data_IF_937023001176
#
_entry.id   IF_937023001176
#
_cell.length_a   1.000
_cell.length_b   1.000
_cell.length_c   1.000
_cell.angle_alpha   90.00
_cell.angle_beta   90.00
_cell.angle_gamma   90.00
#
_symmetry.space_group_name_H-M   'P 1'
#
loop_
_entity.id
_entity.type
_entity.pdbx_description
1 polymer ?
#
# COMPACT_ATOMS: atom_id res chain seq x y z
N UNK A 1 -17.54 12.21 -31.11
CA UNK A 1 -17.37 11.16 -30.72
C UNK A 1 -16.30 10.99 -29.47
N UNK A 2 -15.28 11.97 -29.94
CA UNK A 2 -14.26 11.91 -28.70
C UNK A 2 -14.54 12.55 -27.30
N UNK A 3 -15.48 13.71 -27.21
CA UNK A 3 -16.11 13.79 -25.69
C UNK A 3 -16.47 12.60 -24.80
N UNK A 4 -16.98 12.21 -25.12
CA UNK A 4 -17.83 11.34 -24.91
C UNK A 4 -16.89 10.12 -24.44
N UNK A 5 -15.95 9.48 -25.05
CA UNK A 5 -15.09 8.39 -24.36
C UNK A 5 -13.94 8.98 -23.09
N UNK A 6 -13.89 10.32 -23.52
CA UNK A 6 -12.99 10.99 -22.32
C UNK A 6 -13.65 11.13 -20.70
N UNK A 7 -15.37 11.73 -21.10
CA UNK A 7 -15.80 11.17 -19.64
C UNK A 7 -16.17 10.22 -19.35
N UNK A 8 -16.31 8.97 -19.92
CA UNK A 8 -16.10 7.31 -19.17
C UNK A 8 -14.81 6.98 -18.74
N UNK A 9 -13.91 7.49 -19.28
CA UNK A 9 -12.20 7.47 -18.76
C UNK A 9 -12.25 7.83 -17.57
N UNK A 10 -12.79 9.06 -17.31
CA UNK A 10 -12.69 9.46 -15.91
C UNK A 10 -13.87 8.92 -15.29
N UNK A 11 -15.17 8.45 -15.27
CA UNK A 11 -15.58 7.80 -14.36
C UNK A 11 -15.26 6.40 -14.08
N UNK A 12 -14.32 5.94 -14.80
CA UNK A 12 -13.61 4.73 -14.30
C UNK A 12 -12.43 4.90 -13.50
N UNK A 13 -12.14 5.98 -14.02
CA UNK A 13 -10.32 6.16 -13.07
C UNK A 13 -11.10 6.63 -11.83
N UNK A 14 -12.31 7.34 -11.61
CA UNK A 14 -12.62 7.64 -10.51
C UNK A 14 -13.34 6.46 -9.47
N UNK A 15 -14.16 5.35 -10.59
CA UNK A 15 -14.66 4.32 -9.62
C UNK A 15 -12.84 3.58 -8.97
N UNK A 16 -11.94 3.56 -9.87
CA UNK A 16 -10.90 3.05 -9.40
C UNK A 16 -10.02 3.25 -8.33
N UNK A 17 -9.99 4.97 -8.24
CA UNK A 17 -9.83 5.34 -7.41
C UNK A 17 -10.29 5.02 -5.44
N UNK A 18 -11.69 5.13 -5.94
CA UNK A 18 -12.30 4.87 -4.82
C UNK A 18 -12.77 3.87 -4.12
N UNK A 19 -12.56 2.85 -5.02
CA UNK A 19 -12.28 1.42 -5.04
C UNK A 19 -11.30 0.59 -4.27
N UNK A 20 -9.92 1.46 -4.96
CA UNK A 20 -8.60 0.93 -4.02
C UNK A 20 -8.76 1.49 -2.80
N UNK A 21 -9.26 2.71 -2.27
CA UNK A 21 -8.70 3.45 -1.20
C UNK A 21 -9.79 2.73 -0.40
N UNK A 22 -11.02 2.20 -0.42
CA UNK A 22 -11.76 1.58 0.10
C UNK A 22 -11.23 0.17 0.64
N UNK A 23 -10.63 -0.63 0.04
CA UNK A 23 -9.75 -1.98 -0.13
C UNK A 23 -8.94 -1.91 0.33
N UNK A 24 -7.91 -0.38 -0.03
CA UNK A 24 -6.98 -0.63 0.91
C UNK A 24 -7.26 -0.36 1.92
N UNK A 25 -7.97 0.13 2.78
CA UNK A 25 -8.39 0.20 3.88
C UNK A 25 -8.88 -0.85 4.90
N UNK A 26 -9.51 -1.40 3.84
CA UNK A 26 -9.79 -3.06 4.28
C UNK A 26 -9.18 -4.10 4.55
N UNK A 27 -8.02 -3.96 3.51
CA UNK A 27 -6.87 -4.67 3.59
C UNK A 27 -5.72 -4.28 4.78
N UNK A 28 -5.75 -3.31 5.05
CA UNK A 28 -5.02 -2.90 5.88
C UNK A 28 -5.13 -3.10 7.68
N UNK A 29 -6.74 -3.60 7.86
CA UNK A 29 -7.34 -3.99 8.87
C UNK A 29 -7.42 -5.17 8.94
N UNK A 30 -7.31 -6.01 8.02
CA UNK A 30 -7.12 -7.37 8.05
C UNK A 30 -5.96 -7.86 7.88
N UNK A 31 -4.96 -7.61 7.61
CA UNK A 31 -3.57 -7.77 8.04
C UNK A 31 -3.25 -7.30 9.04
N UNK A 32 -4.04 -6.48 9.66
CA UNK A 32 -3.80 -5.98 11.12
C UNK A 32 -4.19 -7.05 12.22
N UNK A 33 -5.44 -7.69 12.19
CA UNK A 33 -6.15 -8.59 12.83
C UNK A 33 -5.35 -9.85 12.59
N UNK A 34 -4.59 -10.06 11.23
CA UNK A 34 -4.28 -11.75 10.82
C UNK A 34 -3.03 -11.83 11.79
N UNK A 35 -2.38 -10.62 11.77
CA UNK A 35 -0.59 -10.34 12.51
C UNK A 35 -1.25 -10.86 13.94
N UNK A 36 -2.01 -9.92 14.43
CA UNK A 36 -2.27 -10.36 16.07
C UNK A 36 -3.08 -11.81 16.64
N UNK A 37 -3.73 -12.39 15.76
CA UNK A 37 -4.37 -13.55 15.15
C UNK A 37 -3.13 -14.41 15.79
N UNK A 38 -2.23 -14.57 14.61
CA UNK A 38 -0.80 -15.54 14.14
C UNK A 38 -0.34 -15.63 15.60
N UNK A 39 0.19 -14.48 15.94
CA UNK A 39 0.74 -14.12 16.87
C UNK A 39 0.48 -14.45 18.56
N UNK A 40 -1.10 -14.42 18.99
CA UNK A 40 -1.47 -15.30 19.53
C UNK A 40 -1.98 -16.93 19.60
N UNK A 41 -1.98 -17.26 18.27
CA UNK A 41 -1.78 -18.66 18.00
C UNK A 41 -0.30 -19.38 18.56
N UNK A 42 0.84 -18.55 17.92
CA UNK A 42 2.26 -18.70 18.32
C UNK A 42 2.58 -18.82 19.94
N UNK A 43 1.99 -17.84 20.34
CA UNK A 43 2.76 -17.23 21.41
C UNK A 43 1.70 -17.09 22.86
N UNK A 44 0.75 -17.70 22.71
CA UNK A 44 -0.35 -17.74 23.90
C UNK A 44 -1.08 -16.38 23.90
N UNK A 45 -0.94 -15.86 25.51
CA UNK A 45 -1.51 -14.79 26.26
C UNK A 45 -0.92 -13.52 25.15
N UNK A 46 -1.80 -12.76 25.04
CA UNK A 46 -1.61 -11.20 23.78
C UNK A 46 -1.07 -10.47 24.79
N UNK A 47 -1.13 -10.51 26.14
CA UNK A 47 -0.31 -9.41 27.46
C UNK A 47 0.44 -9.42 27.52
N UNK A 48 1.63 -10.58 26.95
CA UNK A 48 2.86 -11.00 27.53
C UNK A 48 3.59 -9.97 26.60
N UNK A 49 4.77 -9.19 27.44
CA UNK A 49 5.75 -8.31 26.83
C UNK A 49 6.04 -9.31 25.37
N UNK A 50 6.54 -10.57 25.53
CA UNK A 50 6.85 -11.02 23.93
C UNK A 50 5.95 -10.87 22.95
N UNK A 51 4.44 -10.72 23.14
CA UNK A 51 3.67 -10.48 22.05
C UNK A 51 3.80 -9.40 21.19
N UNK A 52 4.17 -8.24 22.33
CA UNK A 52 3.89 -6.75 22.02
C UNK A 52 4.61 -6.86 21.20
N UNK A 53 6.38 -6.37 21.48
CA UNK A 53 7.34 -6.54 20.88
C UNK A 53 7.67 -7.54 19.69
N UNK A 54 7.06 -8.11 19.36
CA UNK A 54 6.79 -9.75 18.68
C UNK A 54 5.54 -8.71 17.31
N UNK A 55 4.68 -8.48 17.77
CA UNK A 55 4.03 -7.76 17.05
C UNK A 55 4.42 -6.79 16.42
N UNK A 56 5.21 -5.48 17.32
CA UNK A 56 5.97 -4.38 16.51
C UNK A 56 6.91 -4.97 15.59
N UNK A 57 7.69 -5.47 16.10
CA UNK A 57 8.67 -5.69 14.97
C UNK A 57 8.28 -6.50 13.86
N UNK A 58 7.51 -7.18 13.67
CA UNK A 58 6.57 -7.66 12.32
C UNK A 58 5.67 -6.68 11.57
N UNK A 59 4.87 -6.35 12.16
CA UNK A 59 4.46 -4.77 11.89
C UNK A 59 5.01 -3.57 11.37
N UNK A 60 6.18 -3.27 11.67
CA UNK A 60 7.15 -2.46 11.60
C UNK A 60 7.81 -3.25 9.63
N UNK A 61 8.38 -4.33 10.04
CA UNK A 61 9.22 -4.79 8.70
C UNK A 61 7.92 -4.73 7.49
N UNK A 62 6.55 -5.16 7.79
CA UNK A 62 5.74 -5.32 6.73
C UNK A 62 5.38 -4.18 6.13
N UNK A 63 5.98 -2.88 6.95
CA UNK A 63 5.42 -1.33 6.43
C UNK A 63 6.42 -0.91 5.92
N UNK A 64 7.55 -1.03 6.35
CA UNK A 64 8.95 -0.93 5.58
C UNK A 64 8.89 -2.13 4.04
N UNK A 65 9.01 -2.93 3.89
CA UNK A 65 8.39 -3.35 2.99
C UNK A 65 7.86 -2.96 1.73
N UNK A 66 6.67 -2.43 2.57
CA UNK A 66 5.55 -1.50 1.62
C UNK A 66 5.78 -0.85 1.07
N UNK A 67 6.14 0.07 2.19
CA UNK A 67 6.59 1.61 1.84
C UNK A 67 7.91 1.64 0.49
N UNK A 68 9.04 0.35 0.84
CA UNK A 68 9.91 0.56 -0.57
C UNK A 68 9.70 0.18 -1.32
N UNK A 69 8.67 -0.42 -1.42
CA UNK A 69 7.86 -1.55 -3.11
C UNK A 69 7.31 -0.17 -3.57
N UNK A 70 6.20 0.77 -2.36
CA UNK A 70 6.27 2.49 -3.57
C UNK A 70 6.39 2.65 -3.94
N UNK A 71 7.75 3.44 -2.61
CA UNK A 71 8.98 4.07 -3.56
C UNK A 71 9.41 4.16 -4.57
N UNK A 72 10.16 2.76 -4.90
CA UNK A 72 10.32 2.23 -5.77
C UNK A 72 9.41 2.19 -7.13
N UNK A 73 8.31 1.80 -7.20
CA UNK A 73 7.12 1.97 -8.11
C UNK A 73 7.03 3.41 -8.67
N UNK A 74 7.03 4.30 -7.38
CA UNK A 74 6.74 5.80 -7.78
C UNK A 74 8.41 6.63 -8.51
N UNK A 75 9.44 6.39 -8.00
CA UNK A 75 10.72 6.47 -8.50
C UNK A 75 10.35 5.76 -10.72
N UNK A 76 9.95 4.60 -10.25
CA UNK A 76 9.79 3.96 -11.94
C UNK A 76 8.94 4.76 -12.91
N UNK A 77 7.56 5.24 -11.97
CA UNK A 77 6.64 6.13 -12.78
C UNK A 77 7.54 7.37 -13.26
N UNK A 78 8.03 7.91 -12.17
CA UNK A 78 7.93 9.73 -12.25
C UNK A 78 9.55 9.86 -13.09
N UNK A 79 10.70 8.38 -12.82
CA UNK A 79 12.25 8.52 -13.62
C UNK A 79 12.14 8.63 -14.91
N UNK A 80 11.31 8.40 -15.65
CA UNK A 80 11.77 8.70 -17.19
C UNK A 80 11.22 10.05 -17.66
N UNK A 81 10.19 11.05 -16.78
CA UNK A 81 10.07 12.17 -17.74
C UNK A 81 10.79 13.56 -17.18
N UNK A 82 11.81 13.16 -16.19
CA UNK A 82 12.77 13.97 -15.41
C UNK A 82 13.85 13.98 -16.34
N UNK A 83 14.94 13.31 -17.10
CA UNK A 83 16.07 13.15 -17.38
C UNK A 83 16.66 13.56 -19.11
N UNK A 84 15.03 13.32 -19.70
CA UNK A 84 14.47 14.11 -21.15
C UNK A 84 14.97 14.99 -21.28
N UNK A 85 14.25 15.81 -19.97
CA UNK A 85 14.27 17.34 -19.94
C UNK A 85 15.58 17.73 -19.57
N UNK A 86 16.63 17.54 -19.62
CA UNK A 86 17.97 18.25 -19.29
C UNK A 86 18.95 17.72 -19.79
N UNK A 87 18.61 16.84 -21.25
CA UNK A 87 19.09 16.26 -21.83
C UNK A 87 19.31 17.31 -23.43
N UNK A 88 17.71 18.00 -23.14
CA UNK A 88 17.60 18.54 -24.52
C UNK A 88 17.78 20.49 -24.04
N UNK A 89 18.41 20.48 -23.37
CA UNK A 89 18.75 21.89 -22.58
C UNK A 89 19.94 22.70 -22.88
#
# INVERSE_FOLDING_TARGET
>A
MARHIDSARMMVRTMITLASASLGLVAALAWNEAIKATIKKVFGESDSLACLYTYAILATFLAVVVLVTLAKLAAKIGGETLIEREAEG
#
